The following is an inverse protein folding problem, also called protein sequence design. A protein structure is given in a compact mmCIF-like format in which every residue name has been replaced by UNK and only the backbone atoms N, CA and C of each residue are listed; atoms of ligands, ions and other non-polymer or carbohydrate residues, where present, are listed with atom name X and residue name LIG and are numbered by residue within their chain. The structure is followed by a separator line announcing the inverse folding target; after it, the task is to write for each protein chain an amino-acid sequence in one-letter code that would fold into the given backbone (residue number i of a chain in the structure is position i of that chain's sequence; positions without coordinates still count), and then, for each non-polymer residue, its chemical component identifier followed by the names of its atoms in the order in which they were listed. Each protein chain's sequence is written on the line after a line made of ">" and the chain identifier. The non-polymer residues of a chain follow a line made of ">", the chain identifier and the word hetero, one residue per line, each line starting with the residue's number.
data_IF_151763090126
#
_entry.id   IF_151763090126
#
_cell.length_a   1.000
_cell.length_b   1.000
_cell.length_c   1.000
_cell.angle_alpha   90.00
_cell.angle_beta   90.00
_cell.angle_gamma   90.00
#
_symmetry.space_group_name_H-M   'P 1'
#
loop_
_entity.id
_entity.type
_entity.pdbx_description
1 polymer ?
#
# COMPACT_ATOMS: atom_id res chain seq x y z
N UNK A 1 52.28 26.74 1.81
CA UNK A 1 51.53 27.98 0.80
C UNK A 1 50.88 27.13 0.43
N UNK A 2 49.12 27.47 0.05
CA UNK A 2 47.97 26.83 -0.92
C UNK A 2 47.23 25.51 -0.15
N UNK A 3 46.20 26.04 0.51
CA UNK A 3 44.99 25.16 0.45
C UNK A 3 44.25 24.70 -0.72
N UNK A 4 43.96 23.65 -1.45
CA UNK A 4 42.62 23.34 -2.16
C UNK A 4 42.47 21.91 -2.29
N UNK A 5 42.36 20.93 -2.06
CA UNK A 5 40.60 20.96 -2.63
C UNK A 5 39.76 19.79 -2.00
N UNK A 6 38.50 20.37 -1.54
CA UNK A 6 37.45 19.37 -1.01
C UNK A 6 36.88 18.73 -2.56
N UNK A 7 37.29 16.91 -2.42
CA UNK A 7 36.45 16.47 -2.82
C UNK A 7 35.79 15.44 -2.45
N UNK A 8 33.98 15.56 -2.46
CA UNK A 8 33.16 14.76 -2.19
C UNK A 8 33.09 13.69 -1.46
N UNK A 9 32.11 13.45 -0.48
CA UNK A 9 31.36 12.27 -0.08
C UNK A 9 30.87 11.33 -0.68
N UNK A 10 31.23 9.95 -0.71
CA UNK A 10 30.77 9.27 -1.15
C UNK A 10 29.73 8.51 0.01
N UNK A 11 28.49 8.73 0.22
CA UNK A 11 27.29 8.79 1.03
C UNK A 11 27.19 7.58 0.28
N UNK A 12 27.38 6.35 0.49
CA UNK A 12 27.38 4.92 0.24
C UNK A 12 25.68 4.44 1.53
N UNK A 13 24.83 5.17 1.56
CA UNK A 13 24.01 4.81 2.54
C UNK A 13 22.64 4.22 1.27
N UNK A 14 22.72 3.08 1.61
CA UNK A 14 22.03 2.07 0.41
C UNK A 14 21.40 0.49 0.98
N UNK A 15 22.41 0.29 2.42
CA UNK A 15 21.73 -0.72 3.04
C UNK A 15 20.70 -0.48 4.57
N UNK A 16 20.35 0.42 4.43
CA UNK A 16 19.39 0.45 5.63
C UNK A 16 17.62 -0.28 4.79
N UNK A 17 17.73 -0.29 3.51
CA UNK A 17 16.21 -0.50 2.88
C UNK A 17 16.23 -1.37 3.12
N UNK A 18 17.29 -2.46 3.19
CA UNK A 18 16.85 -3.76 2.57
C UNK A 18 16.26 -4.73 3.88
N UNK A 19 17.42 -3.99 5.24
CA UNK A 19 16.94 -4.61 6.63
C UNK A 19 15.40 -4.06 7.15
N UNK A 20 14.91 -3.63 6.84
CA UNK A 20 13.55 -2.84 6.94
C UNK A 20 12.63 -3.54 5.96
N UNK A 21 12.98 -3.73 4.78
CA UNK A 21 11.83 -5.01 4.17
C UNK A 21 12.44 -6.22 5.00
N UNK A 22 12.70 -6.96 5.19
CA UNK A 22 13.16 -7.97 5.87
C UNK A 22 11.74 -8.31 6.79
N UNK A 23 11.98 -7.00 7.66
CA UNK A 23 10.58 -7.06 9.04
C UNK A 23 9.58 -6.96 8.29
N UNK A 24 8.83 -6.25 7.33
CA UNK A 24 7.77 -6.78 6.85
C UNK A 24 7.09 -7.72 6.04
N UNK A 25 7.79 -8.86 6.23
CA UNK A 25 7.04 -10.29 5.89
C UNK A 25 6.91 -10.83 6.99
N UNK A 26 7.05 -10.10 7.93
CA UNK A 26 5.98 -10.83 9.66
C UNK A 26 4.39 -10.56 9.32
N UNK A 27 4.58 -9.19 8.73
CA UNK A 27 3.23 -8.50 9.22
C UNK A 27 1.85 -9.37 8.53
N UNK A 28 2.34 -9.95 7.52
CA UNK A 28 1.12 -11.07 6.57
C UNK A 28 0.27 -10.12 6.03
N UNK A 29 0.36 -8.99 5.69
CA UNK A 29 -0.28 -7.64 4.42
C UNK A 29 -0.44 -8.39 3.30
N UNK A 30 -1.07 -8.20 2.44
CA UNK A 30 -1.38 -8.27 1.18
C UNK A 30 -0.40 -8.00 0.34
N UNK A 31 -0.58 -7.85 -1.07
CA UNK A 31 0.55 -7.58 -1.88
C UNK A 31 1.62 -6.91 -1.84
N UNK A 32 2.15 -7.98 -0.95
CA UNK A 32 3.93 -7.79 0.09
C UNK A 32 3.94 -6.64 0.09
N UNK A 33 2.84 -5.38 0.84
CA UNK A 33 3.26 -4.76 1.31
C UNK A 33 4.07 -4.43 2.52
N UNK A 34 4.66 -3.58 2.94
CA UNK A 34 6.01 -2.88 3.76
C UNK A 34 4.69 -2.46 5.34
N UNK A 35 3.79 -1.79 5.04
CA UNK A 35 3.77 -0.57 6.05
C UNK A 35 1.91 -0.57 5.12
N UNK A 36 0.89 0.55 6.50
CA UNK A 36 -0.15 0.89 6.45
C UNK A 36 -0.90 2.36 6.71
N UNK A 37 -0.73 3.26 5.92
CA UNK A 37 -1.30 4.04 6.41
C UNK A 37 -2.67 4.80 6.44
N UNK A 38 -3.19 5.39 7.42
CA UNK A 38 -4.67 5.66 7.38
C UNK A 38 -5.69 6.23 7.09
N UNK A 39 -6.88 5.66 6.13
CA UNK A 39 -7.29 6.98 5.34
C UNK A 39 -9.03 6.78 5.73
N UNK A 40 -9.62 7.96 6.63
CA UNK A 40 -10.99 8.19 6.44
C UNK A 40 -11.89 8.09 5.63
N UNK A 41 -12.94 6.93 4.99
CA UNK A 41 -13.48 6.81 4.19
C UNK A 41 -14.73 8.16 4.21
N UNK A 42 -14.87 9.32 2.72
CA UNK A 42 -15.77 9.96 2.88
C UNK A 42 -17.34 9.64 2.18
N UNK A 43 -18.10 10.37 2.17
CA UNK A 43 -19.28 10.19 1.92
C UNK A 43 -19.02 9.73 0.04
N UNK A 44 -19.58 8.62 -0.38
CA UNK A 44 -20.01 8.74 -1.89
C UNK A 44 -18.25 7.41 -2.02
N UNK A 45 -17.58 7.40 -1.38
CA UNK A 45 -15.87 6.66 -1.51
C UNK A 45 -16.15 5.38 -1.96
N UNK A 46 -15.52 4.84 -2.46
CA UNK A 46 -15.51 2.90 -3.20
C UNK A 46 -14.69 2.73 -3.04
N UNK A 47 -13.78 1.15 -2.74
CA UNK A 47 -12.59 0.50 -2.72
C UNK A 47 -12.24 0.85 -4.12
N UNK A 48 -12.61 0.93 -4.98
CA UNK A 48 -12.42 1.22 -6.41
C UNK A 48 -12.13 2.62 -6.59
N UNK A 49 -12.60 3.96 -6.53
CA UNK A 49 -12.43 5.10 -5.98
C UNK A 49 -10.97 5.07 -5.31
N UNK A 50 -10.96 4.96 -4.21
CA UNK A 50 -9.77 4.87 -3.31
C UNK A 50 -8.83 4.27 -3.97
N UNK A 51 -8.76 2.87 -4.38
CA UNK A 51 -7.32 2.36 -4.87
C UNK A 51 -7.07 2.88 -6.07
N UNK A 52 -7.49 3.22 -7.05
CA UNK A 52 -7.67 3.38 -8.71
C UNK A 52 -7.22 4.83 -8.62
N UNK A 53 -8.01 5.81 -7.95
CA UNK A 53 -8.14 7.46 -8.62
C UNK A 53 -7.62 7.89 -7.05
N UNK A 54 -7.76 7.79 -5.88
CA UNK A 54 -6.48 8.32 -4.73
C UNK A 54 -5.37 7.58 -4.78
N UNK A 55 -5.32 6.60 -4.93
CA UNK A 55 -3.84 5.49 -4.34
C UNK A 55 -3.20 5.47 -5.76
N UNK A 56 -4.00 6.18 -7.28
CA UNK A 56 -3.28 6.03 -8.22
C UNK A 56 -2.53 4.82 -9.17
N UNK A 57 -3.58 3.61 -8.58
CA UNK A 57 -3.10 1.89 -8.76
C UNK A 57 -1.94 1.86 -7.98
N UNK A 58 -1.51 1.80 -6.67
CA UNK A 58 -0.68 1.83 -6.24
C UNK A 58 -1.23 0.64 -5.50
N UNK A 59 -2.62 0.30 -4.97
CA UNK A 59 -2.79 -1.13 -4.31
C UNK A 59 -3.94 -1.20 -4.95
N UNK A 60 -4.43 -2.57 -4.81
CA UNK A 60 -5.70 -3.22 -5.62
C UNK A 60 -6.94 -2.97 -4.60
N UNK A 61 -8.22 -3.24 -5.29
CA UNK A 61 -9.41 -3.01 -5.23
C UNK A 61 -9.17 -4.39 -3.67
N UNK A 62 -8.59 -5.68 -4.25
CA UNK A 62 -8.62 -6.67 -3.19
C UNK A 62 -7.91 -6.43 -2.42
N UNK A 63 -6.48 -6.05 -2.14
CA UNK A 63 -5.82 -5.79 -1.62
C UNK A 63 -5.93 -4.77 -0.07
N UNK A 64 -6.81 -3.84 -0.54
CA UNK A 64 -7.61 -2.90 0.38
C UNK A 64 -9.11 -3.78 1.53
N UNK A 65 -9.35 -4.66 0.50
CA UNK A 65 -10.61 -5.68 1.10
C UNK A 65 -10.04 -6.47 2.43
N UNK A 66 -8.83 -7.31 2.27
CA UNK A 66 -7.92 -8.35 2.93
C UNK A 66 -7.59 -7.54 4.01
N UNK A 67 -6.79 -6.22 3.91
CA UNK A 67 -6.31 -5.34 4.69
C UNK A 67 -7.24 -5.03 6.05
N UNK A 68 -8.07 -4.95 5.41
CA UNK A 68 -9.27 -4.41 6.46
C UNK A 68 -10.04 -5.49 6.75
N UNK A 69 -10.08 -6.63 6.52
CA UNK A 69 -11.32 -7.65 6.13
C UNK A 69 -12.50 -7.48 5.97
N UNK A 70 -12.61 -6.61 4.83
CA UNK A 70 -14.34 -6.48 4.20
C UNK A 70 -14.69 -7.71 3.85
N UNK A 71 -14.03 -8.76 3.79
CA UNK A 71 -14.64 -10.02 2.93
C UNK A 71 -15.08 -9.87 1.69
N UNK A 72 -16.04 -11.04 0.98
CA UNK A 72 -16.81 -10.58 0.07
C UNK A 72 -17.45 -10.26 -0.23
N UNK A 73 -17.77 -9.09 0.17
CA UNK A 73 -18.31 -7.34 -0.16
C UNK A 73 -17.65 -6.31 0.17
N UNK A 74 -17.20 -6.20 -0.95
CA UNK A 74 -16.00 -4.99 -1.06
C UNK A 74 -16.53 -3.56 -1.48
N UNK A 75 -17.95 -3.73 -1.33
CA UNK A 75 -18.74 -2.31 -1.80
C UNK A 75 -19.72 -1.87 -0.08
N UNK A 76 -18.76 -2.79 0.65
CA UNK A 76 -19.18 -2.20 1.99
C UNK A 76 -18.10 -1.52 3.13
N UNK A 77 -17.95 -0.12 2.59
CA UNK A 77 -17.51 0.90 3.21
C UNK A 77 -18.41 1.69 3.78
N UNK A 78 -18.25 2.05 4.66
CA UNK A 78 -18.83 3.37 5.43
C UNK A 78 -18.05 4.50 5.44
N UNK A 79 -18.89 5.48 5.81
CA UNK A 79 -18.57 7.28 6.05
C UNK A 79 -17.69 6.92 7.06
N UNK A 80 -16.77 8.11 7.64
CA UNK A 80 -16.08 7.75 8.76
C UNK A 80 -15.36 6.81 9.70
N UNK A 81 -15.31 5.37 8.69
CA UNK A 81 -14.52 4.43 8.67
C UNK A 81 -13.41 4.66 8.34
N UNK A 82 -12.42 4.13 9.67
CA UNK A 82 -10.50 4.49 9.33
C UNK A 82 -10.55 3.17 8.60
N UNK A 83 -10.02 3.25 6.95
CA UNK A 83 -9.42 2.02 6.26
C UNK A 83 -7.89 2.24 6.60
N UNK A 84 -7.19 0.81 6.88
CA UNK A 84 -5.52 0.77 6.36
C UNK A 84 -5.16 0.88 5.32
N UNK A 85 -4.70 1.56 4.40
CA UNK A 85 -3.90 1.38 3.27
C UNK A 85 -2.74 0.93 3.45
N UNK A 86 -2.36 -0.57 2.63
CA UNK A 86 -1.28 -0.85 2.46
C UNK A 86 -0.58 -0.25 1.54
N UNK A 87 0.63 -0.09 2.03
CA UNK A 87 1.42 0.74 0.51
C UNK A 87 2.78 0.23 0.65
N UNK A 88 3.41 0.58 -0.85
CA UNK A 88 4.60 -0.38 -1.43
C UNK A 88 3.99 -2.14 -1.63
N UNK A 89 3.30 -1.67 -1.98
CA UNK A 89 2.54 -3.03 -2.45
C UNK A 89 3.71 -3.30 -3.90
N UNK A 90 4.22 -4.46 -3.77
CA UNK A 90 4.57 -4.75 -5.08
C UNK A 90 3.87 -5.59 -6.32
N UNK A 91 2.88 -6.34 -5.61
CA UNK A 91 1.50 -6.54 -6.67
C UNK A 91 0.49 -5.85 -5.98
N UNK A 92 -0.34 -6.15 -7.33
CA UNK A 92 -1.70 -5.20 -7.46
C UNK A 92 -2.77 -6.25 -7.66
N UNK A 93 -3.64 -6.25 -6.46
CA UNK A 93 -4.66 -7.66 -6.75
C UNK A 93 -5.97 -6.19 -7.18
N UNK A 94 -6.80 -6.43 -8.05
CA UNK A 94 -7.74 -5.95 -8.02
C UNK A 94 -9.56 -7.37 -7.94
N UNK A 95 -9.49 -8.16 -7.99
CA UNK A 95 -10.28 -9.43 -8.40
C UNK A 95 -10.35 -10.35 -7.50
N UNK A 96 -9.34 -10.77 -6.94
CA UNK A 96 -9.37 -12.17 -6.31
C UNK A 96 -10.74 -12.40 -5.33
N UNK A 97 -11.01 -11.07 -4.87
CA UNK A 97 -11.77 -11.03 -3.85
C UNK A 97 -13.32 -10.98 -4.16
N UNK A 98 -13.62 -10.64 -5.85
CA UNK A 98 -14.90 -10.11 -6.38
C UNK A 98 -15.25 -11.29 -6.57
N UNK A 99 -16.91 -11.49 -6.56
CA UNK A 99 -17.79 -12.74 -7.41
C UNK A 99 -17.60 -12.79 -8.50
N UNK A 100 -16.68 -13.81 -9.08
CA UNK A 100 -16.93 -13.73 -10.36
C UNK A 100 -18.35 -14.35 -10.93
N UNK A 101 -18.99 -13.65 -11.68
CA UNK A 101 -20.37 -13.68 -12.43
C UNK A 101 -19.53 -14.98 -13.37
N UNK A 102 -19.95 -16.11 -13.15
CA UNK A 102 -20.12 -17.31 -14.02
C UNK A 102 -21.43 -17.18 -14.92
N UNK A 103 -21.04 -16.93 -15.95
CA UNK A 103 -22.05 -16.67 -17.08
C UNK A 103 -22.74 -18.17 -17.69
#
# INVERSE_FOLDING_TARGET
>A
MKVTTIIAALLSVAVVDAQNNAQCRKLGLPCHATKTIPYVVKKGDTLTHIAHDIYKRKVGICDLAYTNHIGYNPDLIYEDQTLLIPTDCKTIDDGSCLKKHVS
#
